data_IF_592726618370
#
_entry.id   IF_592726618370
#
_cell.length_a   1.000
_cell.length_b   1.000
_cell.length_c   1.000
_cell.angle_alpha   90.00
_cell.angle_beta   90.00
_cell.angle_gamma   90.00
#
_symmetry.space_group_name_H-M   'P 1'
#
loop_
_entity.id
_entity.type
_entity.pdbx_description
1 polymer ?
#
# COMPACT_ATOMS: atom_id res chain seq x y z
N UNK A 1 -11.98 -61.76 -10.38
CA UNK A 1 -13.55 -61.29 -11.36
C UNK A 1 -13.90 -60.15 -10.13
N UNK A 2 -13.32 -58.99 -10.52
CA UNK A 2 -13.90 -57.76 -11.35
C UNK A 2 -15.28 -57.51 -11.54
N UNK A 3 -15.56 -56.27 -11.41
CA UNK A 3 -16.12 -55.68 -12.03
C UNK A 3 -17.67 -55.71 -11.60
N UNK A 4 -18.75 -54.73 -11.03
CA UNK A 4 -18.53 -53.82 -12.00
C UNK A 4 -19.14 -52.47 -10.94
N UNK A 5 -18.22 -51.37 -10.38
CA UNK A 5 -18.60 -50.16 -11.32
C UNK A 5 -19.15 -49.64 -12.18
N UNK A 6 -21.01 -49.66 -11.96
CA UNK A 6 -22.10 -49.41 -12.22
C UNK A 6 -23.05 -49.00 -11.52
N UNK A 7 -22.90 -48.32 -10.55
CA UNK A 7 -23.96 -47.31 -10.71
C UNK A 7 -23.66 -45.96 -9.70
N UNK A 8 -23.15 -44.81 -10.33
CA UNK A 8 -23.31 -43.43 -10.12
C UNK A 8 -24.32 -43.31 -8.88
N UNK A 9 -22.68 -42.24 -8.29
CA UNK A 9 -22.79 -41.01 -8.78
C UNK A 9 -24.14 -40.22 -9.15
N UNK A 10 -24.87 -40.09 -8.10
CA UNK A 10 -25.57 -39.18 -8.20
C UNK A 10 -26.23 -38.66 -6.57
N UNK A 11 -25.89 -37.23 -6.37
CA UNK A 11 -26.06 -36.58 -4.83
C UNK A 11 -26.00 -37.46 -3.59
N UNK A 12 -24.85 -37.16 -2.52
CA UNK A 12 -25.20 -35.83 -1.54
C UNK A 12 -23.97 -35.64 -1.29
N UNK A 13 -23.77 -34.24 -0.80
CA UNK A 13 -22.76 -32.94 -0.10
C UNK A 13 -21.74 -33.40 0.57
N UNK A 14 -21.50 -31.86 -0.08
CA UNK A 14 -20.08 -31.41 1.01
C UNK A 14 -19.37 -31.71 2.06
N UNK A 15 -18.51 -32.10 2.24
CA UNK A 15 -17.10 -31.77 3.01
C UNK A 15 -16.06 -32.87 3.36
N UNK A 16 -15.17 -32.33 2.46
CA UNK A 16 -13.89 -33.25 2.72
C UNK A 16 -13.03 -32.27 3.28
N UNK A 17 -12.84 -31.65 4.12
CA UNK A 17 -11.39 -31.62 4.85
C UNK A 17 -10.97 -32.44 5.52
N UNK A 18 -9.25 -33.22 4.95
CA UNK A 18 -9.23 -34.54 5.25
C UNK A 18 -7.85 -34.05 5.93
N UNK A 19 -7.97 -34.74 7.47
CA UNK A 19 -6.77 -35.23 8.36
C UNK A 19 -5.96 -35.93 8.07
N UNK A 20 -4.69 -36.02 8.41
CA UNK A 20 -3.94 -36.85 8.31
C UNK A 20 -2.50 -36.66 7.31
N UNK A 21 -1.62 -36.48 8.04
CA UNK A 21 -0.52 -36.52 7.79
C UNK A 21 1.05 -36.85 9.20
N UNK A 22 0.80 -38.22 9.13
CA UNK A 22 1.90 -38.42 9.96
C UNK A 22 2.71 -39.88 8.88
N UNK A 23 3.63 -39.79 8.99
CA UNK A 23 4.85 -40.30 7.75
C UNK A 23 4.67 -40.61 6.67
N UNK A 24 6.06 -40.34 6.03
CA UNK A 24 7.06 -40.49 4.97
C UNK A 24 8.19 -39.47 4.66
N UNK A 25 9.82 -40.08 4.80
CA UNK A 25 10.68 -39.39 4.62
C UNK A 25 11.15 -38.79 3.89
N UNK A 26 11.81 -37.81 4.19
CA UNK A 26 12.89 -36.45 3.44
C UNK A 26 13.99 -37.46 2.11
N UNK A 27 13.87 -36.49 1.11
CA UNK A 27 14.04 -36.68 0.33
C UNK A 27 14.95 -35.42 -0.45
N UNK A 28 16.28 -35.82 -1.47
CA UNK A 28 16.75 -34.39 -1.67
C UNK A 28 16.46 -33.37 -2.39
N UNK A 29 14.89 -33.77 -2.82
CA UNK A 29 14.01 -32.90 -3.80
C UNK A 29 13.80 -31.36 -2.55
N UNK A 30 13.77 -31.62 -1.44
CA UNK A 30 13.30 -30.49 -0.34
C UNK A 30 14.36 -29.18 -0.23
N UNK A 31 15.44 -29.80 -0.80
CA UNK A 31 17.31 -29.07 -0.71
C UNK A 31 17.02 -28.12 -2.33
N UNK A 32 15.82 -28.15 -3.04
CA UNK A 32 15.67 -27.52 -4.16
C UNK A 32 14.85 -26.84 -3.62
N UNK A 33 13.60 -26.27 -3.02
CA UNK A 33 12.51 -25.89 -2.52
C UNK A 33 12.84 -24.76 -0.89
N UNK A 34 14.01 -24.84 -0.36
CA UNK A 34 14.96 -24.57 0.39
C UNK A 34 15.58 -23.14 0.13
N UNK A 35 15.86 -22.91 -0.98
CA UNK A 35 16.26 -21.75 -2.14
C UNK A 35 14.77 -20.36 -1.42
N UNK A 36 14.04 -20.78 -1.22
CA UNK A 36 13.16 -19.32 -1.19
C UNK A 36 12.67 -19.43 0.52
N UNK A 37 13.33 -19.92 1.59
CA UNK A 37 13.31 -19.51 3.14
C UNK A 37 13.73 -18.12 3.19
N UNK A 38 13.13 -17.33 2.85
CA UNK A 38 13.09 -15.72 3.45
C UNK A 38 13.89 -16.03 5.05
N UNK A 39 15.19 -15.05 5.16
CA UNK A 39 16.14 -14.84 5.99
C UNK A 39 15.07 -14.49 7.29
N UNK A 40 13.60 -14.08 7.24
CA UNK A 40 12.76 -13.72 8.30
C UNK A 40 12.08 -15.01 9.16
N UNK A 41 12.98 -16.18 8.91
CA UNK A 41 13.00 -17.53 9.70
C UNK A 41 14.02 -18.23 10.85
N UNK A 42 14.48 -17.40 11.61
CA UNK A 42 15.93 -17.59 12.62
C UNK A 42 15.20 -19.04 13.25
N UNK A 43 13.99 -19.53 13.51
CA UNK A 43 13.17 -20.42 14.29
C UNK A 43 14.37 -21.93 14.80
N UNK A 44 14.92 -22.54 12.93
CA UNK A 44 15.29 -23.48 12.72
C UNK A 44 17.14 -24.00 13.10
N UNK A 45 17.27 -22.65 13.22
CA UNK A 45 18.97 -22.70 13.57
C UNK A 45 18.78 -22.30 15.02
N UNK A 46 17.81 -21.49 15.79
CA UNK A 46 17.90 -21.57 17.02
C UNK A 46 17.05 -22.48 17.88
N UNK A 47 16.77 -23.07 17.32
CA UNK A 47 15.93 -24.62 17.62
C UNK A 47 16.78 -25.52 18.30
N UNK A 48 17.56 -25.69 17.34
CA UNK A 48 19.27 -26.68 17.15
C UNK A 48 19.86 -26.46 18.01
N UNK A 49 20.31 -24.94 17.91
CA UNK A 49 21.18 -24.47 19.49
C UNK A 49 20.72 -24.06 20.77
N UNK A 50 19.35 -24.42 21.02
CA UNK A 50 18.69 -24.36 22.14
C UNK A 50 18.55 -25.81 22.54
N UNK A 51 18.68 -27.12 21.61
CA UNK A 51 19.02 -28.35 22.05
C UNK A 51 20.28 -28.62 22.51
N UNK A 52 21.42 -28.41 22.00
CA UNK A 52 22.76 -28.41 22.51
C UNK A 52 23.07 -27.53 23.33
N UNK A 53 22.19 -26.59 24.00
CA UNK A 53 22.38 -26.07 25.17
C UNK A 53 21.82 -26.87 26.22
N UNK A 54 20.43 -27.55 25.73
CA UNK A 54 19.99 -28.33 26.84
C UNK A 54 20.66 -29.28 27.50
N UNK A 55 21.16 -30.12 25.79
CA UNK A 55 22.37 -31.20 26.35
C UNK A 55 23.66 -31.08 27.02
N UNK A 56 24.00 -30.00 26.88
CA UNK A 56 25.60 -29.43 27.57
C UNK A 56 25.02 -29.44 28.86
N UNK A 57 24.15 -28.47 29.13
CA UNK A 57 23.84 -28.02 31.18
C UNK A 57 23.46 -29.34 31.34
N UNK A 58 22.75 -30.04 30.79
CA UNK A 58 22.21 -31.46 31.58
C UNK A 58 23.45 -32.56 31.75
N UNK A 59 24.27 -32.58 30.82
CA UNK A 59 25.51 -33.01 31.01
C UNK A 59 27.08 -32.44 32.23
N UNK A 60 26.51 -31.09 32.29
CA UNK A 60 27.54 -30.79 33.74
C UNK A 60 26.68 -30.47 35.13
N UNK A 61 25.14 -30.67 34.84
CA UNK A 61 24.76 -30.64 36.59
C UNK A 61 24.15 -31.96 36.20
N UNK A 62 24.08 -32.94 36.99
CA UNK A 62 23.33 -34.20 37.15
C UNK A 62 21.94 -33.98 38.01
N UNK A 63 21.23 -33.08 37.44
CA UNK A 63 20.19 -32.28 37.69
C UNK A 63 19.13 -32.23 36.22
N UNK A 64 18.25 -33.13 36.25
CA UNK A 64 17.13 -33.03 35.27
C UNK A 64 16.68 -31.50 35.26
N UNK A 65 17.04 -30.51 34.06
CA UNK A 65 16.67 -29.36 34.02
C UNK A 65 15.42 -29.75 32.83
N UNK A 66 14.61 -29.34 33.12
CA UNK A 66 13.15 -29.65 31.68
C UNK A 66 12.88 -28.32 31.17
N UNK A 67 13.75 -28.65 29.73
CA UNK A 67 13.50 -27.36 28.96
C UNK A 67 11.90 -27.19 28.04
N UNK A 68 11.11 -26.57 28.91
CA UNK A 68 9.99 -26.77 28.09
C UNK A 68 10.02 -25.92 26.80
N UNK A 69 9.54 -26.72 25.88
CA UNK A 69 9.61 -25.76 24.52
C UNK A 69 8.88 -24.40 24.65
N UNK A 70 9.22 -23.32 25.03
CA UNK A 70 8.86 -22.33 25.11
C UNK A 70 8.79 -21.86 23.38
N UNK A 71 7.55 -21.65 22.54
CA UNK A 71 6.97 -20.78 21.53
C UNK A 71 7.86 -19.83 21.40
N UNK A 72 8.72 -19.76 20.50
CA UNK A 72 9.63 -18.22 19.98
C UNK A 72 10.00 -17.11 21.54
N UNK A 73 10.04 -17.03 22.24
CA UNK A 73 10.67 -16.86 23.07
C UNK A 73 11.60 -16.98 24.05
N UNK A 74 12.68 -16.92 23.54
CA UNK A 74 14.41 -17.43 24.32
C UNK A 74 15.07 -16.54 23.80
N UNK A 75 14.88 -15.11 23.70
CA UNK A 75 15.26 -14.65 25.68
C UNK A 75 14.52 -13.85 25.80
N UNK A 76 13.81 -13.66 27.29
CA UNK A 76 13.25 -12.80 28.31
C UNK A 76 13.76 -11.21 27.85
N UNK A 77 14.52 -10.88 26.73
CA UNK A 77 15.60 -9.53 26.69
C UNK A 77 14.43 -9.08 24.88
N UNK A 78 13.66 -8.06 25.88
CA UNK A 78 13.09 -6.61 25.04
C UNK A 78 14.05 -6.11 24.82
N UNK A 79 13.68 -5.18 23.27
CA UNK A 79 14.30 -4.07 23.19
C UNK A 79 14.15 -2.69 24.40
N UNK A 80 12.93 -2.60 24.74
CA UNK A 80 13.01 -1.84 26.12
C UNK A 80 14.00 -2.20 27.18
N UNK A 81 14.11 -3.44 27.53
CA UNK A 81 15.34 -3.92 28.58
C UNK A 81 16.78 -3.54 27.70
N UNK A 82 17.06 -2.74 26.83
CA UNK A 82 18.01 -2.98 26.76
C UNK A 82 18.55 -1.46 25.51
N UNK A 83 17.72 -0.88 24.93
CA UNK A 83 17.81 0.64 24.47
C UNK A 83 16.50 1.46 24.77
N UNK A 84 16.96 2.58 25.04
CA UNK A 84 15.91 3.51 26.29
C UNK A 84 15.24 4.43 24.64
N UNK A 85 14.53 4.49 24.44
CA UNK A 85 13.49 5.08 23.76
C UNK A 85 13.41 4.89 22.43
N UNK A 86 13.19 3.64 21.93
CA UNK A 86 13.77 3.01 20.27
C UNK A 86 12.08 3.83 19.68
N UNK A 87 12.72 4.26 18.34
CA UNK A 87 11.59 4.75 17.76
C UNK A 87 10.85 3.99 16.73
N UNK A 88 9.84 4.06 16.82
CA UNK A 88 9.32 2.89 16.33
C UNK A 88 9.68 2.58 14.71
N UNK A 89 10.05 3.32 14.07
CA UNK A 89 10.85 2.98 12.92
C UNK A 89 12.05 2.42 12.80
N UNK A 90 12.73 2.48 14.12
CA UNK A 90 14.15 1.89 14.45
C UNK A 90 13.65 0.86 15.25
N UNK A 91 13.04 0.25 15.24
CA UNK A 91 12.41 -1.00 16.11
C UNK A 91 12.35 -2.55 15.24
N UNK A 92 12.70 -2.45 13.88
CA UNK A 92 13.04 -3.48 13.30
C UNK A 92 14.81 -3.65 13.55
N UNK A 93 15.26 -2.57 13.29
CA UNK A 93 16.84 -2.33 13.94
C UNK A 93 17.39 -2.96 14.95
N UNK A 94 16.65 -2.20 15.87
CA UNK A 94 16.34 -2.46 16.91
C UNK A 94 16.62 -3.73 17.59
N UNK A 95 15.89 -5.02 17.09
CA UNK A 95 15.28 -6.19 17.13
C UNK A 95 16.83 -6.91 16.74
N UNK A 96 17.44 -6.59 15.32
CA UNK A 96 18.25 -7.10 14.74
C UNK A 96 19.50 -6.48 15.23
N UNK A 97 19.62 -5.86 16.01
CA UNK A 97 20.89 -5.37 16.70
C UNK A 97 20.57 -5.85 18.13
N UNK A 98 19.70 -6.42 18.97
CA UNK A 98 19.24 -7.30 20.22
C UNK A 98 20.00 -8.56 19.81
N UNK A 99 19.35 -8.88 18.66
CA UNK A 99 19.66 -10.83 18.01
C UNK A 99 21.11 -10.78 17.64
N UNK A 100 21.53 -9.36 17.06
CA UNK A 100 23.08 -10.02 16.49
C UNK A 100 23.90 -9.89 18.15
N UNK A 101 23.26 -8.82 19.05
CA UNK A 101 24.51 -8.78 20.32
C UNK A 101 24.28 -10.33 21.07
N UNK A 102 23.30 -11.22 21.14
CA UNK A 102 23.07 -12.48 21.66
C UNK A 102 23.82 -13.30 21.22
N UNK A 103 25.15 -13.67 21.92
CA UNK A 103 26.17 -14.14 22.13
C UNK A 103 26.22 -15.28 23.52
N UNK A 104 27.28 -16.26 23.48
CA UNK A 104 27.20 -17.06 24.97
C UNK A 104 27.63 -15.92 25.87
N UNK A 105 28.52 -15.10 25.40
CA UNK A 105 28.93 -14.26 26.93
C UNK A 105 27.86 -13.22 27.37
N UNK A 106 27.63 -12.36 26.19
CA UNK A 106 26.28 -12.04 26.72
C UNK A 106 24.85 -12.76 27.49
N UNK A 107 24.43 -13.96 26.80
CA UNK A 107 23.92 -14.78 27.76
C UNK A 107 24.38 -14.92 29.29
N UNK A 108 25.59 -15.14 29.45
CA UNK A 108 25.90 -15.39 30.88
C UNK A 108 26.15 -14.23 31.91
N UNK A 109 26.19 -12.98 30.87
CA UNK A 109 25.80 -11.50 31.47
C UNK A 109 24.50 -11.01 31.97
N UNK A 110 23.64 -11.78 31.38
CA UNK A 110 22.24 -11.73 31.20
C UNK A 110 21.47 -12.46 32.77
N UNK A 111 22.36 -13.76 32.51
CA UNK A 111 21.77 -14.69 33.65
C UNK A 111 22.38 -14.06 34.83
N UNK A 112 23.45 -13.52 34.85
CA UNK A 112 23.83 -12.91 36.54
C UNK A 112 23.05 -11.97 36.66
N UNK A 113 22.90 -11.17 35.80
CA UNK A 113 22.01 -9.84 35.82
C UNK A 113 20.57 -9.94 36.46
N UNK A 114 19.92 -11.32 35.55
CA UNK A 114 18.79 -11.35 36.29
C UNK A 114 18.50 -12.12 37.59
N UNK A 115 19.88 -12.35 37.70
CA UNK A 115 19.91 -13.05 39.54
C UNK A 115 20.16 -11.92 40.25
N UNK A 116 20.38 -10.60 40.04
CA UNK A 116 20.76 -9.71 41.14
C UNK A 116 19.54 -8.59 40.99
N UNK A 117 18.22 -9.02 41.10
CA UNK A 117 16.90 -8.03 41.16
C UNK A 117 17.18 -6.81 40.95
N UNK A 118 17.20 -6.48 39.31
CA UNK A 118 17.48 -5.10 38.88
C UNK A 118 15.96 -4.93 38.13
N UNK A 119 14.68 -4.80 38.82
CA UNK A 119 13.82 -4.10 38.57
C UNK A 119 14.07 -2.77 37.36
N UNK A 120 13.94 -2.48 36.71
CA UNK A 120 14.08 -0.97 36.24
C UNK A 120 15.55 -0.61 35.73
N UNK A 121 16.56 -1.42 35.68
CA UNK A 121 17.84 -1.43 35.06
C UNK A 121 18.42 -1.72 33.69
N UNK A 122 18.59 -0.76 32.65
CA UNK A 122 17.98 -0.75 31.27
C UNK A 122 20.06 -2.09 31.31
N UNK A 123 19.78 -3.27 30.63
CA UNK A 123 20.58 -4.27 30.31
C UNK A 123 21.71 -3.67 29.24
N UNK A 124 23.02 -3.35 29.77
CA UNK A 124 24.10 -2.93 29.24
C UNK A 124 25.33 -3.70 28.80
N UNK A 125 25.30 -4.52 27.65
CA UNK A 125 26.13 -5.65 27.43
C UNK A 125 28.15 -4.79 27.49
N UNK A 126 27.91 -3.57 26.99
CA UNK A 126 29.02 -2.90 27.21
C UNK A 126 28.69 -1.04 27.52
N UNK A 127 29.37 -0.46 27.95
CA UNK A 127 29.03 1.10 27.96
C UNK A 127 28.55 1.84 27.19
N UNK A 128 29.08 1.83 26.00
CA UNK A 128 29.00 2.65 24.84
C UNK A 128 28.07 2.29 23.82
N UNK A 129 26.87 1.42 24.29
CA UNK A 129 25.89 0.82 23.35
C UNK A 129 24.81 1.67 23.28
N UNK A 130 24.30 2.53 24.53
CA UNK A 130 22.93 3.23 24.37
C UNK A 130 23.78 4.90 23.08
N UNK A 131 24.86 5.06 23.54
CA UNK A 131 25.62 6.25 22.77
C UNK A 131 25.76 6.22 21.52
N UNK A 132 26.29 4.39 21.26
CA UNK A 132 26.24 4.29 19.70
C UNK A 132 24.63 3.93 19.07
N UNK A 133 23.51 3.82 19.73
CA UNK A 133 22.29 3.22 19.18
C UNK A 133 21.45 4.31 19.32
N UNK A 134 21.77 5.39 20.37
CA UNK A 134 21.27 6.90 19.84
C UNK A 134 21.67 7.66 18.83
N UNK A 135 23.46 7.09 18.85
CA UNK A 135 24.43 8.03 17.52
C UNK A 135 23.49 7.35 16.13
N UNK A 136 22.69 6.92 15.96
CA UNK A 136 22.48 5.60 14.89
C UNK A 136 21.41 6.01 14.14
N UNK A 137 20.70 6.35 15.42
CA UNK A 137 18.97 6.69 15.91
C UNK A 137 19.02 8.16 15.18
N UNK A 138 19.88 8.85 15.52
CA UNK A 138 20.29 10.50 15.37
C UNK A 138 20.62 10.73 13.97
N UNK A 139 21.41 9.95 13.17
CA UNK A 139 22.22 10.30 12.09
C UNK A 139 21.28 9.79 11.31
N UNK A 140 21.51 11.65 10.14
CA UNK A 140 21.10 11.48 8.85
C UNK A 140 21.45 10.60 7.79
N UNK A 141 22.27 9.67 8.30
CA UNK A 141 22.26 8.59 7.07
C UNK A 141 21.58 7.20 7.56
N UNK A 142 20.11 7.42 8.30
CA UNK A 142 19.38 6.55 8.29
C UNK A 142 18.59 5.76 6.89
N UNK A 143 19.35 4.41 6.85
CA UNK A 143 19.04 3.68 5.40
C UNK A 143 18.10 2.94 5.49
N UNK A 144 16.51 3.34 4.99
CA UNK A 144 15.66 2.95 4.67
C UNK A 144 15.64 2.11 3.51
N UNK A 145 15.62 0.88 3.35
CA UNK A 145 15.28 -0.04 1.96
C UNK A 145 13.90 -0.21 1.89
N UNK A 146 13.27 0.41 0.60
CA UNK A 146 11.49 0.04 0.46
C UNK A 146 11.95 -0.85 -1.02
N UNK A 147 11.01 -2.28 -0.91
CA UNK A 147 10.96 -3.34 -1.97
C UNK A 147 9.99 -2.00 -3.48
N UNK A 148 10.41 -2.19 -4.28
CA UNK A 148 9.67 -1.28 -5.20
C UNK A 148 8.50 -2.17 -6.46
N UNK A 149 8.23 -1.50 -6.36
CA UNK A 149 6.95 -2.60 -7.18
C UNK A 149 6.64 -2.66 -8.45
N UNK A 150 7.67 -3.52 -9.30
CA UNK A 150 7.38 -3.58 -11.12
C UNK A 150 6.53 -4.49 -11.62
N UNK A 151 5.18 -4.83 -10.74
CA UNK A 151 4.19 -5.58 -11.15
C UNK A 151 3.27 -5.51 -12.16
N UNK A 152 3.57 -6.11 -13.40
CA UNK A 152 2.30 -5.68 -14.51
C UNK A 152 1.17 -5.44 -14.60
N UNK A 153 1.12 -7.24 -13.47
CA UNK A 153 -0.36 -8.02 -13.80
C UNK A 153 -1.56 -7.28 -12.84
N UNK A 154 -2.52 -6.73 -12.83
CA UNK A 154 -3.40 -6.32 -11.42
C UNK A 154 -5.08 -5.96 -12.72
N UNK A 155 -5.51 -5.58 -11.96
CA UNK A 155 -7.16 -5.58 -12.17
C UNK A 155 -7.24 -4.53 -13.27
N UNK A 156 -7.62 -5.11 -14.39
CA UNK A 156 -7.43 -4.06 -15.65
C UNK A 156 -8.51 -2.94 -15.27
N UNK A 157 -9.37 -3.07 -14.96
CA UNK A 157 -10.51 -1.52 -14.75
C UNK A 157 -11.39 -2.38 -12.97
N UNK A 158 -11.96 -1.67 -12.22
CA UNK A 158 -12.18 -1.60 -11.32
C UNK A 158 -14.21 -2.41 -11.29
N UNK A 159 -14.24 -3.08 -10.58
CA UNK A 159 -15.18 -4.06 -10.25
C UNK A 159 -16.67 -3.63 -10.51
N UNK A 160 -17.25 -2.33 -10.15
CA UNK A 160 -18.15 -1.77 -11.09
C UNK A 160 -18.64 -1.32 -12.57
N UNK A 161 -19.13 -1.82 -13.01
CA UNK A 161 -19.27 -1.63 -14.07
C UNK A 161 -20.43 -0.12 -14.31
N UNK A 162 -20.45 0.53 -15.32
CA UNK A 162 -21.37 2.12 -15.39
C UNK A 162 -22.36 1.82 -16.47
N UNK A 163 -23.06 2.24 -16.38
CA UNK A 163 -23.87 2.13 -17.70
C UNK A 163 -23.41 3.18 -18.59
N UNK A 164 -23.52 2.40 -19.77
CA UNK A 164 -23.26 3.65 -20.88
C UNK A 164 -24.52 3.92 -21.47
N UNK A 165 -25.06 5.44 -21.98
CA UNK A 165 -26.65 5.93 -22.22
C UNK A 165 -26.24 6.43 -23.33
N UNK A 166 -26.25 6.29 -24.64
CA UNK A 166 -25.56 7.29 -25.87
C UNK A 166 -23.58 7.93 -24.99
N UNK A 167 -23.88 9.40 -25.26
CA UNK A 167 -22.86 9.60 -25.15
C UNK A 167 -22.32 9.82 -23.77
N UNK A 168 -23.47 9.57 -22.42
CA UNK A 168 -23.61 9.98 -20.86
C UNK A 168 -23.06 8.47 -20.71
N UNK A 169 -22.48 8.44 -19.36
CA UNK A 169 -21.91 7.67 -18.71
C UNK A 169 -23.00 7.64 -16.95
N UNK A 170 -23.55 7.02 -16.80
CA UNK A 170 -24.76 7.02 -15.84
C UNK A 170 -24.37 5.54 -14.83
N UNK A 171 -23.98 6.47 -13.49
CA UNK A 171 -24.35 5.25 -12.55
C UNK A 171 -25.22 5.07 -11.05
N UNK A 172 -25.87 4.25 -11.15
CA UNK A 172 -26.87 4.74 -9.62
C UNK A 172 -25.79 4.70 -8.26
N UNK A 173 -26.45 6.16 -7.71
CA UNK A 173 -26.04 6.60 -6.13
C UNK A 173 -26.52 6.45 -5.22
N UNK A 174 -26.79 5.94 -4.55
CA UNK A 174 -27.33 6.12 -3.00
C UNK A 174 -27.66 7.21 -2.73
N UNK A 175 -28.91 7.82 -2.25
CA UNK A 175 -29.42 9.26 -2.03
C UNK A 175 -28.46 9.78 -0.35
N UNK A 176 -27.94 9.04 0.34
CA UNK A 176 -26.75 9.48 1.32
C UNK A 176 -25.61 9.84 0.65
N UNK A 177 -25.20 9.88 -0.63
CA UNK A 177 -24.11 10.36 -0.98
C UNK A 177 -24.44 11.15 -2.09
N UNK A 178 -25.80 11.90 -2.51
CA UNK A 178 -25.94 13.24 -3.21
C UNK A 178 -25.14 14.17 -2.77
N UNK A 179 -25.09 15.11 -3.95
CA UNK A 179 -24.26 16.63 -3.69
C UNK A 179 -24.96 17.87 -4.62
N UNK A 180 -25.13 18.41 -3.46
CA UNK A 180 -25.84 19.89 -4.41
C UNK A 180 -24.50 20.64 -4.68
N UNK A 181 -24.83 21.14 -6.14
CA UNK A 181 -24.21 22.05 -6.73
C UNK A 181 -24.05 23.85 -6.31
N UNK A 182 -23.48 24.15 -6.52
CA UNK A 182 -22.99 26.14 -6.22
C UNK A 182 -24.54 26.92 -6.42
N UNK A 183 -25.49 26.16 -7.34
CA UNK A 183 -27.11 26.83 -7.42
C UNK A 183 -28.01 25.90 -6.78
N UNK A 184 -27.38 24.86 -5.87
CA UNK A 184 -28.39 24.75 -4.45
C UNK A 184 -28.96 23.61 -6.25
N UNK A 185 -28.52 23.16 -6.56
CA UNK A 185 -29.16 22.00 -7.52
C UNK A 185 -28.24 20.44 -7.56
N UNK A 186 -29.31 19.36 -7.85
CA UNK A 186 -28.29 17.81 -7.35
C UNK A 186 -27.56 18.01 -8.28
N UNK A 187 -26.22 17.61 -8.20
CA UNK A 187 -25.00 17.36 -9.07
C UNK A 187 -25.26 16.82 -9.86
N UNK A 188 -25.06 17.07 -11.15
CA UNK A 188 -25.13 16.07 -12.79
C UNK A 188 -26.09 14.85 -12.63
N UNK A 189 -27.58 14.99 -12.03
CA UNK A 189 -28.84 14.48 -12.03
C UNK A 189 -29.06 13.79 -13.44
N UNK A 190 -29.08 12.61 -14.11
CA UNK A 190 -29.92 11.96 -14.94
C UNK A 190 -30.54 12.72 -15.36
N UNK A 191 -31.52 13.22 -16.46
CA UNK A 191 -32.82 13.29 -17.16
C UNK A 191 -33.64 13.92 -15.83
N UNK A 192 -33.34 15.08 -15.54
CA UNK A 192 -34.42 15.96 -14.75
C UNK A 192 -36.35 16.17 -15.42
N UNK A 193 -36.01 16.12 -16.73
CA UNK A 193 -37.48 16.36 -17.05
C UNK A 193 -37.81 15.27 -17.16
N UNK A 194 -37.54 13.84 -17.06
CA UNK A 194 -38.23 12.96 -16.57
C UNK A 194 -39.11 12.66 -15.97
N UNK A 195 -38.58 12.95 -14.64
CA UNK A 195 -38.95 13.23 -13.53
C UNK A 195 -39.45 14.53 -12.02
N UNK A 196 -40.07 15.61 -13.12
CA UNK A 196 -39.33 16.60 -12.25
C UNK A 196 -40.26 16.96 -10.95
N UNK A 197 -40.85 15.78 -10.31
CA UNK A 197 -41.80 15.93 -9.04
C UNK A 197 -40.42 15.18 -8.13
N UNK A 198 -40.03 14.25 -8.33
CA UNK A 198 -38.97 13.16 -7.62
C UNK A 198 -37.66 14.26 -7.50
N UNK A 199 -37.46 14.87 -8.15
CA UNK A 199 -35.79 15.94 -8.47
C UNK A 199 -36.39 16.99 -7.28
N UNK A 200 -37.51 17.84 -7.46
CA UNK A 200 -37.86 18.75 -6.64
C UNK A 200 -38.24 18.31 -5.27
N UNK A 201 -38.20 17.15 -5.32
CA UNK A 201 -38.63 17.09 -3.59
C UNK A 201 -37.25 16.22 -3.00
N UNK A 202 -36.51 15.51 -3.84
CA UNK A 202 -35.33 15.41 -3.13
C UNK A 202 -34.06 16.56 -3.11
N UNK A 203 -34.42 17.39 -4.09
CA UNK A 203 -33.29 19.04 -3.52
C UNK A 203 -34.07 19.59 -2.20
N UNK A 204 -35.33 19.74 -2.72
CA UNK A 204 -35.94 20.31 -1.05
C UNK A 204 -35.57 19.96 -0.28
N UNK A 205 -35.27 18.55 0.13
CA UNK A 205 -34.94 17.78 1.47
C UNK A 205 -33.54 17.75 1.39
N UNK A 206 -33.08 18.01 0.86
CA UNK A 206 -31.30 18.51 0.42
C UNK A 206 -31.14 19.59 1.26
N UNK A 207 -31.91 20.44 0.60
CA UNK A 207 -31.59 22.06 0.80
C UNK A 207 -31.82 22.05 2.46
N UNK A 208 -32.99 21.56 3.07
CA UNK A 208 -33.77 21.80 4.33
C UNK A 208 -32.71 21.04 5.27
N UNK A 209 -31.75 20.38 4.92
CA UNK A 209 -30.54 19.62 5.96
C UNK A 209 -29.18 20.25 5.28
N UNK A 210 -29.06 21.47 4.68
CA UNK A 210 -27.82 22.37 4.53
C UNK A 210 -26.95 21.25 3.39
N UNK A 211 -27.56 20.45 2.88
CA UNK A 211 -26.70 19.24 1.27
C UNK A 211 -25.97 18.43 2.59
N UNK A 212 -26.35 18.67 3.54
CA UNK A 212 -25.99 16.48 4.19
C UNK A 212 -26.30 15.77 3.78
N UNK A 213 -26.58 14.97 2.69
CA UNK A 213 -27.26 13.72 2.09
C UNK A 213 -27.40 12.81 3.23
N UNK A 214 -26.44 12.57 4.19
CA UNK A 214 -26.52 11.52 4.93
C UNK A 214 -27.45 11.56 6.09
N UNK A 215 -27.59 12.95 6.40
CA UNK A 215 -28.38 13.18 7.61
C UNK A 215 -30.16 13.53 6.56
N UNK A 216 -29.84 14.01 5.59
CA UNK A 216 -31.13 14.25 4.94
C UNK A 216 -31.74 13.15 4.36
N UNK A 217 -31.27 11.85 4.39
CA UNK A 217 -32.19 10.10 3.99
C UNK A 217 -31.82 9.67 5.04
N UNK A 218 -31.42 9.98 6.26
CA UNK A 218 -31.43 8.79 7.29
C UNK A 218 -32.87 8.23 6.88
N UNK A 219 -33.37 8.63 7.76
CA UNK A 219 -35.37 8.63 7.37
C UNK A 219 -35.40 8.26 5.83
N UNK A 220 -36.34 6.71 5.97
CA UNK A 220 -36.89 6.25 4.22
C UNK A 220 -37.34 7.59 3.61
N UNK A 221 -36.96 7.86 1.92
CA UNK A 221 -37.40 8.14 1.18
C UNK A 221 -38.55 8.15 0.10
N UNK A 222 -39.49 8.51 0.41
CA UNK A 222 -40.89 7.71 -0.53
C UNK A 222 -41.23 8.62 -1.84
N UNK A 223 -41.44 8.49 -2.86
CA UNK A 223 -41.70 9.31 -4.62
C UNK A 223 -42.79 9.68 -4.16
N UNK A 224 -42.61 11.21 -4.02
CA UNK A 224 -43.87 11.68 -4.14
C UNK A 224 -45.31 11.70 -5.84
N UNK A 225 -46.73 11.09 -5.44
CA UNK A 225 -47.26 10.85 -6.73
C UNK A 225 -47.83 12.34 -6.90
N UNK A 226 -48.22 12.64 -7.88
CA UNK A 226 -49.23 13.73 -8.46
C UNK A 226 -50.75 13.77 -7.19
N UNK A 227 -51.02 12.54 -7.23
CA UNK A 227 -51.80 12.40 -6.18
C UNK A 227 -51.85 12.47 -4.85
N UNK A 228 -50.61 12.69 -4.29
CA UNK A 228 -50.66 13.03 -2.80
C UNK A 228 -50.18 11.87 -2.08
N UNK A 229 -50.31 10.49 -2.15
CA UNK A 229 -50.01 9.38 -1.92
C UNK A 229 -48.25 9.09 -1.82
N UNK A 230 -48.35 8.58 -0.82
CA UNK A 230 -46.78 7.84 -0.59
C UNK A 230 -46.64 7.15 -1.99
N UNK A 231 -45.42 7.00 -3.03
CA UNK A 231 -44.90 6.11 -3.85
C UNK A 231 -43.95 5.34 -3.22
N UNK A 232 -43.09 4.37 -4.66
CA UNK A 232 -42.41 3.88 -3.98
C UNK A 232 -41.40 3.98 -3.44
N UNK A 233 -40.47 3.08 -2.49
CA UNK A 233 -38.92 3.11 -1.50
C UNK A 233 -38.18 4.02 -2.86
N UNK A 234 -37.46 4.77 -2.85
CA UNK A 234 -36.42 5.52 -3.48
C UNK A 234 -34.77 5.42 -2.52
N UNK A 235 -34.53 4.27 -3.10
CA UNK A 235 -32.86 3.90 -2.65
C UNK A 235 -31.67 4.61 -2.73
N UNK A 236 -31.95 5.16 -3.99
CA UNK A 236 -30.76 5.84 -5.20
C UNK A 236 -31.04 6.29 -6.38
N UNK A 237 -30.39 6.76 -7.28
CA UNK A 237 -31.06 7.76 -8.40
C UNK A 237 -29.81 8.12 -9.44
N UNK A 238 -30.44 7.79 -10.49
CA UNK A 238 -29.36 8.26 -11.34
C UNK A 238 -28.56 9.22 -11.28
N UNK A 239 -27.20 9.43 -11.38
CA UNK A 239 -25.91 10.51 -11.39
C UNK A 239 -25.77 10.27 -12.89
N UNK A 240 -24.91 11.10 -13.68
CA UNK A 240 -24.23 11.08 -14.52
C UNK A 240 -22.20 10.71 -14.04
N UNK A 241 -21.99 10.48 -14.43
CA UNK A 241 -20.22 10.06 -13.57
C UNK A 241 -19.56 10.60 -15.41
N UNK A 242 -18.11 11.25 -14.93
CA UNK A 242 -17.40 11.96 -15.76
C UNK A 242 -16.12 11.25 -15.60
N UNK A 243 -15.96 9.76 -15.62
CA UNK A 243 -14.69 9.48 -15.87
C UNK A 243 -13.54 9.66 -16.99
N UNK A 244 -12.48 10.07 -16.65
CA UNK A 244 -11.05 10.71 -17.30
C UNK A 244 -10.94 9.69 -18.21
N UNK A 245 -10.60 8.03 -17.92
CA UNK A 245 -10.14 7.35 -18.56
C UNK A 245 -10.67 6.23 -18.09
N UNK A 246 -11.28 5.17 -18.75
CA UNK A 246 -12.25 3.93 -18.95
C UNK A 246 -12.01 2.92 -19.70
N UNK A 247 -12.84 1.65 -19.18
CA UNK A 247 -12.48 0.66 -20.41
C UNK A 247 -14.31 0.66 -20.98
N UNK A 248 -14.18 -0.62 -21.88
CA UNK A 248 -15.20 -0.48 -22.75
C UNK A 248 -16.02 -2.00 -22.25
N UNK A 249 -16.65 -2.28 -21.14
CA UNK A 249 -16.84 -3.98 -20.78
C UNK A 249 -18.25 -4.62 -20.95
N UNK A 250 -18.38 -5.90 -21.66
CA UNK A 250 -19.70 -6.05 -21.49
C UNK A 250 -21.09 -5.15 -21.72
N UNK A 251 -21.07 -4.20 -22.33
CA UNK A 251 -21.84 -3.25 -22.98
C UNK A 251 -21.85 -1.76 -22.09
N UNK A 252 -21.08 -2.18 -20.75
CA UNK A 252 -21.28 -0.77 -20.40
C UNK A 252 -19.48 -0.30 -20.30
N UNK A 253 -19.33 0.54 -19.01
CA UNK A 253 -18.24 1.34 -18.81
C UNK A 253 -17.60 0.80 -17.56
N UNK A 254 -16.22 0.28 -17.54
CA UNK A 254 -15.57 -0.13 -16.33
C UNK A 254 -14.61 1.36 -16.05
N UNK A 255 -14.10 1.82 -14.85
CA UNK A 255 -12.97 2.73 -14.26
C UNK A 255 -11.64 1.86 -14.22
N UNK A 256 -10.84 2.35 -15.17
CA UNK A 256 -9.28 1.99 -14.55
C UNK A 256 -9.27 1.47 -13.24
N UNK A 257 -8.05 0.15 -13.60
CA UNK A 257 -7.91 -0.36 -12.42
C UNK A 257 -6.71 -0.30 -12.48
N UNK A 258 -5.54 -0.82 -11.79
CA UNK A 258 -4.73 -1.02 -11.32
C UNK A 258 -3.80 0.06 -11.87
N UNK A 259 -2.53 0.77 -11.50
CA UNK A 259 -1.77 1.47 -12.49
C UNK A 259 -0.60 1.04 -12.23
N UNK A 260 0.30 0.58 -13.09
CA UNK A 260 1.59 0.06 -13.34
C UNK A 260 2.92 0.74 -12.95
N UNK A 261 2.60 2.01 -13.29
CA UNK A 261 4.23 2.92 -13.57
C UNK A 261 3.36 4.05 -13.90
N UNK A 262 4.08 5.25 -14.06
CA UNK A 262 4.01 6.82 -14.87
C UNK A 262 5.63 6.12 -15.11
N UNK A 263 5.19 6.81 -16.68
CA UNK A 263 6.81 7.11 -17.74
C UNK A 263 6.52 9.06 -17.69
N UNK A 264 7.98 9.00 -16.85
CA UNK A 264 7.89 10.85 -16.76
C UNK A 264 8.31 11.51 -17.99
N UNK A 265 8.39 12.77 -18.37
CA UNK A 265 8.63 13.31 -19.67
C UNK A 265 9.29 14.40 -19.09
N UNK A 266 10.28 15.51 -19.21
CA UNK A 266 10.47 16.63 -19.43
C UNK A 266 10.63 17.80 -20.98
N UNK A 267 10.04 18.12 -20.92
CA UNK A 267 9.66 19.41 -21.99
C UNK A 267 10.51 20.33 -22.21
N UNK A 268 10.70 20.91 -23.30
CA UNK A 268 11.34 21.85 -23.68
C UNK A 268 11.74 23.09 -23.20
N UNK A 269 10.80 23.23 -22.44
CA UNK A 269 10.15 24.70 -21.12
C UNK A 269 10.76 24.24 -19.90
N UNK A 270 11.81 23.05 -19.85
CA UNK A 270 12.04 22.14 -18.42
C UNK A 270 10.96 21.83 -17.62
N UNK A 271 9.54 21.88 -17.75
CA UNK A 271 8.52 21.49 -17.18
C UNK A 271 8.41 19.45 -17.20
N UNK A 272 8.23 19.40 -15.59
CA UNK A 272 7.93 17.63 -15.59
C UNK A 272 6.32 16.75 -15.43
N UNK A 273 6.61 16.28 -16.58
CA UNK A 273 4.92 15.91 -16.99
C UNK A 273 5.11 14.34 -16.44
N UNK A 274 3.70 13.59 -16.27
CA UNK A 274 3.98 12.03 -16.38
C UNK A 274 2.85 11.23 -17.32
N UNK A 275 2.83 10.55 -17.77
CA UNK A 275 2.09 9.39 -18.07
C UNK A 275 1.61 8.65 -17.60
N UNK A 276 0.20 8.52 -17.02
CA UNK A 276 -0.27 7.23 -16.48
C UNK A 276 -0.03 5.89 -16.76
N UNK A 277 0.69 4.42 -16.85
CA UNK A 277 0.26 3.63 -17.55
C UNK A 277 -0.37 2.54 -16.82
N UNK A 278 -1.47 1.95 -16.64
CA UNK A 278 -2.25 0.77 -16.38
C UNK A 278 -2.12 -0.40 -17.09
N UNK A 279 -2.70 -1.50 -16.22
CA UNK A 279 -2.32 -2.93 -16.73
C UNK A 279 -3.69 -2.95 -17.74
N UNK A 280 -4.37 -1.97 -18.46
CA UNK A 280 -5.26 -1.85 -19.70
C UNK A 280 -4.20 -2.01 -20.65
N UNK A 281 -3.46 -0.64 -20.45
CA UNK A 281 -2.84 -0.15 -21.46
C UNK A 281 -1.76 -1.32 -22.07
N UNK A 282 -1.38 -2.19 -21.06
CA UNK A 282 -0.08 -3.45 -21.71
C UNK A 282 -0.82 -4.51 -22.38
N UNK A 283 -2.26 -4.19 -22.91
CA UNK A 283 -2.79 -5.09 -23.94
C UNK A 283 -3.12 -4.34 -25.67
N UNK A 284 -2.16 -2.85 -25.57
CA UNK A 284 -2.57 -1.84 -26.72
C UNK A 284 -1.25 -1.92 -27.53
N UNK A 285 -0.85 -1.93 -28.78
CA UNK A 285 -0.22 -2.01 -29.47
C UNK A 285 0.83 -0.54 -29.22
N UNK A 286 0.41 0.70 -28.80
CA UNK A 286 1.11 1.30 -28.76
C UNK A 286 0.82 1.88 -27.28
N UNK A 287 2.11 2.65 -26.44
CA UNK A 287 1.82 3.17 -24.83
C UNK A 287 1.17 4.37 -24.86
N UNK A 288 0.68 4.56 -24.10
CA UNK A 288 -0.23 6.24 -24.22
C UNK A 288 0.60 7.20 -23.76
N UNK A 289 0.14 8.48 -24.46
CA UNK A 289 1.60 9.58 -24.43
C UNK A 289 0.83 11.17 -24.00
N UNK A 290 -0.63 11.20 -23.25
CA UNK A 290 -1.50 11.81 -22.75
C UNK A 290 -0.93 11.85 -21.77
N UNK A 291 -0.69 13.34 -20.53
CA UNK A 291 0.03 13.42 -20.06
C UNK A 291 -1.03 13.76 -18.64
N UNK A 292 -1.06 13.61 -17.61
CA UNK A 292 -1.58 13.79 -16.26
C UNK A 292 -1.91 15.22 -16.15
N UNK A 293 -3.03 15.84 -16.51
CA UNK A 293 -3.10 17.27 -16.08
C UNK A 293 -4.49 17.84 -15.52
N UNK A 294 -4.32 18.77 -14.64
CA UNK A 294 -5.72 19.34 -13.91
C UNK A 294 -6.87 19.36 -14.94
N UNK A 295 -6.76 20.20 -15.78
CA UNK A 295 -7.20 20.60 -17.14
C UNK A 295 -7.50 19.52 -18.40
N UNK A 296 -8.87 19.26 -18.01
CA UNK A 296 -9.00 18.13 -19.39
C UNK A 296 -8.83 18.39 -20.66
N UNK A 297 -9.24 19.49 -21.15
CA UNK A 297 -9.42 20.04 -22.11
C UNK A 297 -7.83 20.91 -23.06
N UNK A 298 -7.08 20.92 -21.99
CA UNK A 298 -5.30 20.93 -22.10
C UNK A 298 -4.53 19.71 -21.73
N UNK A 299 -5.25 18.46 -22.64
CA UNK A 299 -4.48 17.01 -22.51
C UNK A 299 -3.29 17.79 -23.08
N UNK A 300 -2.05 17.79 -22.57
CA UNK A 300 -0.30 17.29 -23.36
C UNK A 300 -0.51 16.20 -23.70
N UNK A 301 -0.50 16.14 -25.14
CA UNK A 301 0.40 15.27 -25.47
C UNK A 301 2.20 14.80 -25.44
N UNK A 302 2.16 14.02 -25.37
CA UNK A 302 4.16 14.14 -24.63
C UNK A 302 4.50 13.84 -26.19
N UNK A 303 5.92 13.78 -26.28
CA UNK A 303 6.44 13.46 -27.41
C UNK A 303 7.86 12.42 -26.41
N UNK A 304 7.76 11.35 -27.09
CA UNK A 304 8.42 10.23 -26.86
C UNK A 304 10.07 10.79 -26.78
N UNK A 305 10.36 11.36 -27.49
CA UNK A 305 12.03 11.97 -27.27
C UNK A 305 12.41 12.48 -26.16
N UNK A 306 11.11 13.23 -25.38
CA UNK A 306 10.88 13.80 -24.49
C UNK A 306 11.22 13.12 -23.00
N UNK A 307 10.84 11.75 -23.11
CA UNK A 307 10.89 10.61 -21.99
C UNK A 307 12.23 10.65 -21.15
N UNK A 308 12.10 10.60 -19.90
CA UNK A 308 13.47 10.84 -19.24
C UNK A 308 13.89 9.01 -18.29
N UNK A 309 12.73 8.46 -17.35
CA UNK A 309 12.61 7.37 -17.00
C UNK A 309 11.17 7.03 -16.55
N UNK A 310 11.02 6.06 -16.18
CA UNK A 310 9.38 5.37 -15.44
C UNK A 310 9.80 5.02 -13.95
N UNK A 311 8.79 5.55 -13.05
CA UNK A 311 8.76 5.35 -11.57
C UNK A 311 7.99 4.45 -11.43
N UNK A 312 7.86 3.56 -10.40
CA UNK A 312 7.23 2.31 -9.67
C UNK A 312 6.53 3.16 -8.33
N UNK A 313 5.84 2.05 -7.81
CA UNK A 313 5.25 2.51 -6.54
C UNK A 313 6.94 2.03 -5.70
N UNK A 314 6.74 3.14 -4.83
CA UNK A 314 7.77 2.93 -3.64
C UNK A 314 9.22 2.99 -4.30
N UNK A 315 9.72 3.50 -5.94
CA UNK A 315 10.79 4.17 -6.29
C UNK A 315 11.33 5.45 -5.16
N UNK A 316 12.43 4.97 -4.91
CA UNK A 316 13.26 6.21 -4.47
C UNK A 316 13.64 7.28 -5.12
N UNK A 317 12.83 8.64 -5.26
CA UNK A 317 13.21 10.13 -6.06
C UNK A 317 14.18 10.96 -5.41
N UNK A 318 14.92 12.08 -6.08
CA UNK A 318 15.32 12.76 -5.01
C UNK A 318 14.43 14.33 -5.89
N UNK A 319 13.61 15.00 -5.33
CA UNK A 319 13.13 16.30 -5.34
C UNK A 319 13.83 17.55 -4.80
N UNK A 320 13.85 18.10 -5.74
CA UNK A 320 13.79 20.28 -5.45
C UNK A 320 12.82 21.06 -5.91
N UNK A 321 11.83 21.59 -4.94
CA UNK A 321 11.06 22.10 -4.76
C UNK A 321 11.02 23.79 -5.08
N UNK A 322 10.47 24.74 -5.65
CA UNK A 322 10.80 26.36 -5.65
C UNK A 322 10.48 27.03 -4.51
N UNK A 323 9.60 26.28 -3.92
CA UNK A 323 8.94 26.56 -2.23
C UNK A 323 9.11 25.28 -1.46
N UNK A 324 9.70 25.88 0.01
CA UNK A 324 9.16 24.55 1.04
C UNK A 324 7.99 24.12 0.72
N UNK A 325 7.44 22.76 1.12
CA UNK A 325 6.10 22.37 1.21
C UNK A 325 6.11 21.87 2.82
N UNK A 326 5.08 21.83 3.48
CA UNK A 326 4.52 20.80 4.78
C UNK A 326 4.46 19.86 4.28
N UNK A 327 4.84 18.71 5.10
CA UNK A 327 5.31 17.53 4.84
C UNK A 327 4.21 16.68 6.58
N UNK A 328 3.17 16.32 6.59
CA UNK A 328 2.43 15.62 7.62
C UNK A 328 3.07 14.48 8.24
N UNK A 329 2.85 14.27 9.55
CA UNK A 329 3.11 13.30 10.00
C UNK A 329 2.11 12.22 10.10
N UNK A 330 2.75 11.30 10.17
CA UNK A 330 1.10 10.07 9.48
C UNK A 330 0.15 9.72 10.66
N UNK A 331 1.47 9.49 11.56
CA UNK A 331 0.92 8.98 12.99
C UNK A 331 0.48 10.14 14.35
N UNK A 332 1.22 11.65 14.12
CA UNK A 332 1.25 12.58 15.17
C UNK A 332 0.43 13.68 14.19
N UNK A 333 0.20 14.69 14.84
CA UNK A 333 -0.56 15.57 14.21
C UNK A 333 0.78 16.94 14.22
N UNK A 334 2.47 16.02 14.17
CA UNK A 334 3.33 16.98 13.82
C UNK A 334 3.67 17.30 12.37
N UNK A 335 4.54 18.42 11.84
CA UNK A 335 4.44 18.81 10.58
C UNK A 335 6.06 18.96 10.44
N UNK A 336 6.75 19.09 9.14
CA UNK A 336 7.85 19.17 8.68
C UNK A 336 8.61 20.38 7.30
N UNK A 337 8.76 20.95 7.14
CA UNK A 337 8.91 21.88 6.05
C UNK A 337 10.33 21.04 5.17
N UNK A 338 10.04 21.08 4.32
CA UNK A 338 11.34 20.49 3.06
C UNK A 338 10.84 21.45 2.11
N UNK A 339 11.72 21.82 1.30
CA UNK A 339 12.34 22.12 -0.04
C UNK A 339 13.05 21.17 -1.42
N UNK A 340 13.53 20.54 -0.13
CA UNK A 340 14.05 19.45 -1.27
C UNK A 340 14.54 18.02 -0.42
N UNK A 341 14.84 16.86 -1.42
CA UNK A 341 15.17 15.46 -0.42
C UNK A 341 14.87 14.00 -0.96
N UNK A 342 15.25 13.56 -0.64
CA UNK A 342 15.10 11.97 -1.20
C UNK A 342 13.82 11.17 -0.36
N UNK A 343 12.52 10.83 -1.24
CA UNK A 343 11.32 10.42 -0.98
C UNK A 343 10.89 9.15 -1.66
N UNK A 344 10.08 8.72 -0.79
CA UNK A 344 9.56 7.23 -1.73
C UNK A 344 8.20 7.85 -2.40
N UNK A 345 8.17 7.64 -3.90
CA UNK A 345 7.14 7.86 -5.01
C UNK A 345 6.37 6.93 -4.24
N UNK A 346 4.65 7.80 -3.76
CA UNK A 346 3.57 7.39 -3.41
C UNK A 346 2.70 7.20 -4.43
N UNK A 347 1.05 7.58 -3.92
CA UNK A 347 0.06 7.42 -4.90
C UNK A 347 0.29 8.32 -5.78
N UNK A 348 -0.49 8.10 -6.99
CA UNK A 348 -0.52 9.62 -7.80
C UNK A 348 -2.01 9.44 -8.30
N UNK A 349 -2.26 11.34 -8.76
CA UNK A 349 -4.01 11.08 -8.98
C UNK A 349 -3.49 11.84 -10.23
N UNK A 350 -3.81 10.71 -11.09
CA UNK A 350 -4.04 11.23 -12.76
C UNK A 350 -5.25 12.25 -13.07
N UNK A 351 -6.00 12.37 -12.16
CA UNK A 351 -6.90 13.72 -12.09
C UNK A 351 -6.57 14.81 -12.22
N UNK A 352 -5.68 14.99 -11.20
CA UNK A 352 -4.49 16.44 -10.60
C UNK A 352 -3.32 16.38 -11.55
N UNK A 353 -2.80 15.27 -11.98
CA UNK A 353 -1.84 15.12 -12.50
C UNK A 353 -0.40 15.82 -11.19
N UNK A 354 -1.23 15.24 -9.76
CA UNK A 354 -0.13 15.20 -8.81
C UNK A 354 0.20 13.53 -8.12
N UNK A 355 0.92 14.09 -6.90
CA UNK A 355 1.56 12.57 -6.80
C UNK A 355 1.92 12.86 -5.40
N UNK A 356 1.86 11.69 -4.93
CA UNK A 356 2.32 11.63 -3.27
C UNK A 356 3.66 11.37 -3.18
N UNK A 357 4.23 12.01 -1.74
CA UNK A 357 5.65 11.26 -1.51
C UNK A 357 5.47 11.13 -0.01
N UNK A 358 6.27 9.91 0.38
CA UNK A 358 6.99 10.08 1.55
C UNK A 358 8.38 10.12 1.97
N UNK A 359 8.57 10.67 3.24
CA UNK A 359 9.53 10.49 3.64
C UNK A 359 10.48 8.60 3.42
N UNK A 360 11.62 8.46 3.81
CA UNK A 360 12.21 6.85 3.59
C UNK A 360 11.85 6.18 4.85
N UNK A 361 11.43 6.76 6.13
CA UNK A 361 10.89 5.59 7.00
C UNK A 361 9.35 6.00 6.74
N UNK A 362 8.35 6.58 6.14
CA UNK A 362 6.77 6.74 6.08
C UNK A 362 6.60 7.60 6.91
N UNK A 363 7.13 8.52 7.83
CA UNK A 363 6.59 8.79 8.62
C UNK A 363 6.11 10.04 8.38
N UNK A 364 6.29 10.98 7.40
CA UNK A 364 6.12 12.46 6.75
C UNK A 364 5.20 11.98 5.44
N UNK A 365 4.45 12.38 5.08
CA UNK A 365 3.86 12.38 3.66
C UNK A 365 3.14 13.61 3.20
N UNK A 366 3.24 13.43 2.13
CA UNK A 366 2.65 14.85 1.08
C UNK A 366 1.92 14.56 0.31
N UNK A 367 0.08 14.33 -0.20
CA UNK A 367 -0.84 13.31 -0.73
C UNK A 367 -1.05 14.05 -2.38
N UNK A 368 -0.18 15.59 -2.43
CA UNK A 368 -0.79 16.10 -3.62
C UNK A 368 0.20 16.96 -3.83
N UNK A 369 1.11 16.95 -4.64
CA UNK A 369 2.50 17.61 -5.18
C UNK A 369 2.19 17.56 -6.83
N UNK A 370 1.89 18.85 -7.23
CA UNK A 370 2.03 18.89 -8.62
C UNK A 370 3.63 18.31 -9.50
N UNK A 371 3.27 17.63 -10.52
CA UNK A 371 4.59 17.26 -11.15
C UNK A 371 5.31 18.58 -11.74
N UNK A 372 4.77 19.13 -12.44
CA UNK A 372 5.13 20.12 -13.11
C UNK A 372 5.65 21.33 -12.36
N UNK A 373 5.64 21.43 -11.07
CA UNK A 373 5.98 22.34 -9.92
C UNK A 373 7.14 22.04 -9.26
N UNK A 374 7.98 20.75 -9.92
CA UNK A 374 9.31 20.28 -9.50
C UNK A 374 10.02 21.24 -10.31
N UNK A 375 11.07 21.77 -9.66
CA UNK A 375 12.55 22.43 -9.85
C UNK A 375 13.73 21.07 -10.12
N UNK A 376 13.38 19.92 -9.64
CA UNK A 376 14.75 18.71 -10.33
C UNK A 376 13.79 17.61 -9.69
N UNK A 377 14.01 16.68 -10.28
CA UNK A 377 13.43 15.27 -10.65
C UNK A 377 14.73 14.21 -10.98
N UNK A 378 15.38 13.56 -10.24
CA UNK A 378 15.75 12.38 -9.64
C UNK A 378 15.64 11.31 -9.33
N UNK A 379 15.45 9.88 -10.71
CA UNK A 379 15.19 8.54 -9.78
C UNK A 379 16.42 8.10 -9.16
N UNK A 380 16.40 7.46 -8.35
CA UNK A 380 17.95 6.67 -7.38
C UNK A 380 16.95 5.23 -7.42
N UNK A 381 18.49 4.47 -7.03
CA UNK A 381 18.44 3.09 -7.10
C UNK A 381 18.24 2.81 -5.61
N UNK A 382 17.89 1.99 -4.68
CA UNK A 382 18.65 1.71 -3.46
C UNK A 382 19.08 0.51 -3.02
N UNK A 383 20.28 0.32 -2.32
CA UNK A 383 20.15 -1.42 -2.01
C UNK A 383 19.81 -1.52 -0.55
N UNK A 384 19.61 -2.82 -0.79
CA UNK A 384 19.02 -3.70 0.50
C UNK A 384 19.43 -3.12 1.95
N UNK A 385 20.59 -2.34 1.90
CA UNK A 385 21.18 -1.67 3.15
C UNK A 385 20.72 -0.02 3.55
N UNK A 386 20.47 -0.10 2.13
CA UNK A 386 19.53 1.90 2.41
C UNK A 386 20.48 2.41 1.44
N UNK A 387 21.62 2.72 1.17
CA UNK A 387 22.19 3.27 0.42
C UNK A 387 21.84 4.02 -0.99
N UNK A 388 21.53 5.07 -0.57
CA UNK A 388 21.27 5.81 -2.23
C UNK A 388 22.09 5.92 -3.43
N UNK A 389 21.72 5.53 -4.47
CA UNK A 389 22.59 6.40 -5.50
C UNK A 389 21.51 6.76 -6.88
N UNK A 390 22.06 7.98 -7.14
CA UNK A 390 21.26 8.09 -8.18
C UNK A 390 21.63 7.52 -9.62
N UNK A 391 20.01 7.36 -10.60
CA UNK A 391 20.73 6.87 -11.80
C UNK A 391 20.98 7.62 -13.11
N UNK A 392 21.96 7.77 -13.11
CA UNK A 392 22.75 8.20 -14.41
C UNK A 392 22.35 8.13 -16.03
N UNK A 393 22.22 6.54 -15.73
CA UNK A 393 21.85 6.61 -16.99
C UNK A 393 20.47 6.40 -17.97
N UNK A 394 20.08 7.05 -19.17
CA UNK A 394 19.03 7.21 -19.80
C UNK A 394 18.56 5.93 -19.65
N UNK A 395 17.34 5.54 -19.30
CA UNK A 395 16.12 4.81 -19.39
C UNK A 395 15.26 4.73 -20.98
N UNK A 396 15.85 3.44 -21.58
CA UNK A 396 14.34 3.54 -22.72
C UNK A 396 13.08 3.05 -22.25
N UNK A 397 12.05 3.86 -22.65
CA UNK A 397 10.35 3.47 -22.67
C UNK A 397 10.49 2.06 -23.04
N UNK A 398 10.23 1.33 -22.39
CA UNK A 398 10.14 -0.13 -22.20
C UNK A 398 8.16 -0.39 -22.69
N UNK A 399 8.35 -0.86 -23.57
CA UNK A 399 6.70 -1.87 -23.87
C UNK A 399 6.66 -2.98 -23.24
N UNK A 400 5.33 -3.10 -23.19
CA UNK A 400 4.85 -4.49 -22.52
C UNK A 400 4.26 -5.75 -23.52
N UNK A 401 5.09 -6.50 -23.73
CA UNK A 401 4.86 -7.47 -24.97
C UNK A 401 4.09 -8.94 -23.93
N UNK A 402 3.21 -8.77 -23.17
CA UNK A 402 2.16 -9.72 -23.01
C UNK A 402 1.63 -10.07 -24.52
N UNK A 403 1.88 -11.16 -24.72
CA UNK A 403 1.82 -11.72 -25.99
C UNK A 403 0.63 -13.06 -25.15
#
# INVERSE_FOLDING_TARGET
MNEDFRQRARKSNHRKTRTNLLTTKWNEQDSIDRKQRSLYNSSSLLSSFSVFLHRALSASSNTDVTVSSLKTRITGLRTERVFDNVPIEMEPAANAILTAIIDTHTCEQLSNFFMGNYENTLFRPWNSLQTEFASLCASNTQCFSHMSQHRVRGAAHRDTILRSHGDQIVAKVPLTKLKLNNDREIADYFQLERDRLLYTALRKRLIAFGGNASEAFAEPFYKPKSNGLRGPLVKSVPIIQRPRSFVRVRGGIGINGDMIRIDVFRTADQAYYFVPIYVKDTLQDALPLRAATKNPDRMLLMNEHDFIFSLYQNDVIYIELPEAITLKSTTSSDSIEVDHGYFLRGKVRSKSGTFEISTLDKQYMRTSIPFFSLSKLYKCEVDPLGTIRKITKPEKRMEFHLK
#
